data_IF_020255656178
#
_entry.id   IF_020255656178
#
_cell.length_a   1.000
_cell.length_b   1.000
_cell.length_c   1.000
_cell.angle_alpha   90.00
_cell.angle_beta   90.00
_cell.angle_gamma   90.00
#
_symmetry.space_group_name_H-M   'P 1'
#
loop_
_entity.id
_entity.type
_entity.pdbx_description
1 polymer ?
#
# COMPACT_ATOMS: atom_id res chain seq x y z
N UNK A 1 0.56 17.97 58.24
CA UNK A 1 1.72 17.05 58.91
C UNK A 1 1.35 15.66 59.48
N UNK A 2 2.07 14.85 58.78
CA UNK A 2 1.80 13.44 59.38
C UNK A 2 1.56 12.68 57.88
N UNK A 3 3.01 12.36 57.81
CA UNK A 3 3.59 11.61 56.96
C UNK A 3 3.52 9.93 57.49
N UNK A 4 2.63 8.92 56.87
CA UNK A 4 2.90 7.37 57.62
C UNK A 4 3.82 6.74 56.19
N UNK A 5 4.73 6.06 56.77
CA UNK A 5 5.76 5.16 55.89
C UNK A 5 5.40 4.17 55.59
N UNK A 6 5.18 3.34 54.35
CA UNK A 6 5.08 2.19 54.67
C UNK A 6 6.48 1.08 54.40
N UNK A 7 6.21 -0.10 55.14
CA UNK A 7 7.64 -0.99 55.31
C UNK A 7 8.10 -1.32 53.97
N UNK A 8 9.64 -1.73 54.72
CA UNK A 8 10.37 -2.23 53.33
C UNK A 8 10.30 -3.97 53.89
N UNK A 9 9.96 -4.57 52.82
CA UNK A 9 10.67 -6.15 52.83
C UNK A 9 10.70 -6.34 51.19
N UNK A 10 12.05 -7.31 50.94
CA UNK A 10 12.85 -8.20 51.44
C UNK A 10 13.75 -8.17 49.90
N UNK A 11 14.93 -8.66 49.83
CA UNK A 11 16.20 -9.40 49.30
C UNK A 11 15.94 -10.34 49.51
N UNK A 12 16.20 -11.21 47.96
CA UNK A 12 16.85 -12.55 48.24
C UNK A 12 17.89 -12.77 46.99
N UNK A 13 18.87 -12.63 47.79
CA UNK A 13 20.01 -13.29 46.62
C UNK A 13 20.30 -14.61 45.65
N UNK A 14 20.86 -14.04 44.43
CA UNK A 14 21.94 -15.50 43.78
C UNK A 14 21.48 -16.75 43.99
N UNK A 15 21.77 -17.36 42.27
CA UNK A 15 22.32 -18.31 42.51
C UNK A 15 23.45 -17.92 40.67
N UNK A 16 24.46 -18.70 40.73
CA UNK A 16 25.11 -18.34 39.63
C UNK A 16 25.43 -20.06 39.62
N UNK A 17 26.00 -20.50 38.27
CA UNK A 17 26.59 -21.27 38.03
C UNK A 17 26.51 -21.59 36.55
N UNK A 18 28.19 -21.41 36.47
CA UNK A 18 29.31 -21.39 35.21
C UNK A 18 29.26 -22.91 35.06
N UNK A 19 29.76 -23.68 34.16
CA UNK A 19 30.66 -24.30 33.80
C UNK A 19 30.23 -25.14 32.07
N UNK A 20 30.95 -24.25 31.22
CA UNK A 20 32.40 -24.99 30.45
C UNK A 20 32.18 -26.60 29.71
N UNK A 21 32.33 -27.12 28.82
CA UNK A 21 32.49 -28.09 27.99
C UNK A 21 33.02 -28.27 26.88
N UNK A 22 33.93 -28.11 26.38
CA UNK A 22 34.93 -28.24 25.38
C UNK A 22 35.08 -29.76 25.22
N UNK A 23 34.34 -30.51 24.22
CA UNK A 23 35.50 -31.91 23.84
C UNK A 23 35.86 -32.02 22.22
N UNK A 24 36.24 -32.58 21.74
CA UNK A 24 37.01 -32.72 20.39
C UNK A 24 36.67 -34.70 20.20
N UNK A 25 36.50 -35.05 18.96
CA UNK A 25 36.88 -35.87 18.28
C UNK A 25 36.31 -36.39 17.01
N UNK A 26 36.68 -36.16 15.71
CA UNK A 26 37.58 -37.01 14.94
C UNK A 26 37.53 -38.22 14.35
N UNK A 27 37.48 -38.51 13.40
CA UNK A 27 37.78 -39.53 11.99
C UNK A 27 36.22 -39.85 11.28
N UNK A 28 36.41 -40.47 10.42
CA UNK A 28 37.08 -40.35 9.72
C UNK A 28 36.66 -41.11 8.04
N UNK A 29 37.26 -40.63 6.50
CA UNK A 29 37.36 -41.69 5.62
C UNK A 29 36.02 -41.55 4.47
N UNK A 30 36.81 -41.66 3.66
CA UNK A 30 36.47 -42.60 1.97
C UNK A 30 36.33 -41.75 1.12
N UNK A 31 36.78 -41.35 -0.24
CA UNK A 31 37.27 -41.00 -1.60
C UNK A 31 36.20 -41.90 -2.32
N UNK A 32 35.47 -41.26 -3.17
CA UNK A 32 34.73 -42.11 -4.30
C UNK A 32 34.83 -41.31 -5.73
N UNK A 33 35.93 -41.06 -6.23
CA UNK A 33 36.32 -40.20 -7.46
C UNK A 33 35.35 -41.13 -8.73
N UNK A 34 34.16 -40.19 -9.04
CA UNK A 34 33.24 -40.78 -10.25
C UNK A 34 33.76 -39.85 -11.47
N UNK A 35 34.57 -40.46 -12.33
CA UNK A 35 34.63 -39.61 -13.72
C UNK A 35 33.48 -40.35 -14.67
N UNK A 36 32.38 -39.35 -15.01
CA UNK A 36 32.08 -39.17 -15.72
C UNK A 36 32.30 -39.23 -17.24
N UNK A 37 32.58 -40.14 -18.09
CA UNK A 37 33.21 -40.34 -19.47
C UNK A 37 31.52 -40.00 -19.96
N UNK A 38 31.60 -38.72 -21.14
CA UNK A 38 30.55 -38.58 -22.17
C UNK A 38 30.80 -39.04 -23.30
N UNK A 39 30.40 -39.94 -23.82
CA UNK A 39 30.31 -40.34 -25.75
C UNK A 39 30.33 -39.75 -26.45
N UNK A 40 31.25 -38.78 -26.66
CA UNK A 40 30.73 -38.11 -28.33
C UNK A 40 29.63 -39.03 -29.38
N UNK A 41 28.37 -38.67 -29.60
CA UNK A 41 27.63 -38.86 -30.78
C UNK A 41 27.84 -38.10 -31.88
N UNK A 42 28.90 -38.54 -32.75
CA UNK A 42 28.53 -37.39 -34.30
C UNK A 42 27.57 -38.54 -34.90
N UNK A 43 26.50 -37.53 -35.23
CA UNK A 43 25.74 -37.96 -36.32
C UNK A 43 25.62 -36.65 -37.18
N UNK A 44 25.84 -36.54 -38.53
CA UNK A 44 26.11 -35.77 -39.52
C UNK A 44 24.61 -35.71 -40.14
N UNK A 45 24.08 -33.86 -40.31
CA UNK A 45 23.44 -32.74 -40.74
C UNK A 45 22.32 -33.34 -41.59
N UNK A 46 21.46 -32.81 -41.99
CA UNK A 46 21.59 -32.25 -43.20
C UNK A 46 21.55 -30.73 -42.71
N UNK A 47 22.26 -29.56 -43.58
CA UNK A 47 22.66 -28.37 -43.84
C UNK A 47 21.20 -28.05 -44.27
N UNK A 48 20.16 -27.39 -43.00
CA UNK A 48 19.48 -26.64 -44.03
C UNK A 48 19.99 -25.06 -44.04
N UNK A 49 20.27 -24.33 -44.67
CA UNK A 49 20.37 -22.81 -44.90
C UNK A 49 19.52 -22.00 -44.79
N UNK A 50 19.18 -21.75 -42.83
CA UNK A 50 18.62 -20.74 -42.53
C UNK A 50 19.69 -19.60 -42.99
N UNK A 51 19.14 -18.73 -43.52
CA UNK A 51 19.88 -17.58 -43.73
C UNK A 51 19.81 -16.83 -42.14
N UNK A 52 20.91 -15.91 -41.38
CA UNK A 52 20.22 -15.42 -40.02
C UNK A 52 19.24 -14.57 -40.51
N UNK A 53 18.26 -15.16 -39.18
CA UNK A 53 17.34 -14.04 -39.28
C UNK A 53 17.49 -13.00 -38.90
N UNK A 54 16.90 -12.27 -39.37
CA UNK A 54 17.51 -10.47 -39.34
C UNK A 54 16.89 -9.98 -38.07
N UNK A 55 17.12 -9.51 -37.32
CA UNK A 55 16.40 -8.88 -36.05
C UNK A 55 15.06 -8.78 -36.35
N UNK A 56 14.12 -9.48 -35.41
CA UNK A 56 12.89 -9.52 -35.58
C UNK A 56 12.54 -8.09 -35.79
N UNK A 57 11.32 -7.93 -36.67
CA UNK A 57 11.12 -5.91 -36.98
C UNK A 57 10.59 -5.74 -35.59
N UNK A 58 11.11 -4.60 -35.12
CA UNK A 58 10.80 -3.74 -34.08
C UNK A 58 9.37 -3.55 -34.43
N UNK A 59 8.93 -3.55 -33.40
CA UNK A 59 7.18 -2.96 -33.11
C UNK A 59 7.03 -1.62 -33.73
N UNK A 60 5.60 -1.32 -34.43
CA UNK A 60 5.44 -0.15 -35.07
C UNK A 60 5.50 0.83 -33.97
N UNK A 61 6.03 2.29 -34.45
CA UNK A 61 5.66 3.61 -33.59
C UNK A 61 4.90 3.96 -33.52
N UNK A 62 3.96 4.74 -33.26
CA UNK A 62 3.14 5.86 -33.03
C UNK A 62 3.31 6.63 -34.59
N UNK A 63 2.05 6.96 -35.50
CA UNK A 63 2.68 7.82 -36.47
C UNK A 63 1.96 9.28 -35.83
N UNK A 64 2.19 10.02 -36.63
CA UNK A 64 2.38 11.41 -36.38
C UNK A 64 1.21 12.13 -35.70
N UNK A 65 -0.22 11.46 -36.14
CA UNK A 65 -1.57 11.80 -35.86
C UNK A 65 -2.03 11.42 -34.66
N UNK A 66 -1.48 10.30 -34.22
CA UNK A 66 -1.60 9.47 -32.61
C UNK A 66 -0.69 10.36 -31.95
N UNK A 67 0.62 10.99 -32.45
CA UNK A 67 0.92 11.77 -31.43
C UNK A 67 0.45 13.02 -30.94
N UNK A 68 -0.35 13.53 -32.35
CA UNK A 68 -0.59 14.80 -31.65
C UNK A 68 -1.70 14.89 -30.83
N UNK A 69 -2.88 13.64 -31.26
CA UNK A 69 -4.03 13.41 -30.73
C UNK A 69 -3.40 13.01 -29.38
N UNK A 70 -2.28 12.46 -28.69
CA UNK A 70 -2.54 12.35 -27.51
C UNK A 70 -1.56 13.82 -26.71
N UNK A 71 -1.08 14.29 -27.65
CA UNK A 71 -0.27 15.77 -26.81
C UNK A 71 -1.25 16.64 -26.40
N UNK A 72 -2.45 17.00 -26.81
CA UNK A 72 -3.22 17.26 -26.76
C UNK A 72 -4.61 16.33 -25.37
N UNK A 73 -5.07 15.34 -25.56
CA UNK A 73 -5.47 14.65 -24.58
C UNK A 73 -4.56 14.68 -22.99
N UNK A 74 -2.94 15.11 -23.20
CA UNK A 74 -2.16 14.54 -22.06
C UNK A 74 -1.90 15.99 -21.46
N UNK A 75 -2.08 17.23 -22.54
CA UNK A 75 -2.01 18.85 -22.19
C UNK A 75 -2.62 18.94 -20.53
N UNK A 76 -1.13 19.45 -19.85
CA UNK A 76 -1.31 19.88 -17.93
C UNK A 76 -1.91 18.71 -17.55
N UNK A 77 -2.54 17.62 -17.55
CA UNK A 77 -2.97 16.65 -16.94
C UNK A 77 -2.05 15.99 -15.88
N UNK A 78 -2.05 15.83 -14.05
CA UNK A 78 -1.15 15.20 -13.62
C UNK A 78 -1.36 13.65 -13.61
N UNK A 79 -0.35 12.81 -13.86
CA UNK A 79 -0.48 11.14 -13.52
C UNK A 79 -1.38 10.67 -12.76
N UNK A 80 -2.28 10.63 -13.66
CA UNK A 80 -3.83 9.55 -12.93
C UNK A 80 -3.23 8.46 -12.01
N UNK A 81 -4.41 8.32 -10.84
CA UNK A 81 -3.95 6.64 -10.21
C UNK A 81 -3.92 5.71 -10.84
N UNK A 82 -2.54 4.73 -10.65
CA UNK A 82 -2.33 3.60 -11.21
C UNK A 82 -1.15 3.86 -11.93
N UNK A 83 -0.97 5.16 -12.86
CA UNK A 83 -0.02 5.22 -14.32
C UNK A 83 0.95 4.12 -14.27
N UNK A 84 1.82 3.73 -13.18
CA UNK A 84 2.56 2.57 -13.05
C UNK A 84 2.24 1.38 -13.49
N UNK A 85 1.18 1.05 -13.04
CA UNK A 85 1.12 -0.19 -13.22
C UNK A 85 -0.10 -0.17 -14.70
N UNK A 86 -0.31 0.46 -15.70
CA UNK A 86 -0.75 0.80 -16.64
C UNK A 86 0.45 0.84 -17.47
N UNK A 87 1.65 1.20 -17.30
CA UNK A 87 2.68 1.11 -18.12
C UNK A 87 3.37 -0.03 -18.14
N UNK A 88 3.41 -1.27 -16.65
CA UNK A 88 3.69 -2.34 -16.83
C UNK A 88 2.83 -3.14 -17.72
N UNK A 89 1.64 -2.69 -17.61
CA UNK A 89 0.56 -3.98 -17.84
C UNK A 89 0.93 -3.68 -19.58
N UNK A 90 1.19 -2.74 -20.60
CA UNK A 90 1.72 -2.30 -21.70
C UNK A 90 3.22 -3.47 -22.05
N UNK A 91 4.19 -3.42 -21.72
CA UNK A 91 4.58 -4.75 -21.46
C UNK A 91 4.57 -5.72 -21.51
N UNK A 92 3.60 -5.98 -20.43
CA UNK A 92 3.17 -7.52 -20.29
C UNK A 92 2.23 -8.05 -21.75
N UNK A 93 1.26 -7.26 -21.83
CA UNK A 93 0.70 -7.74 -22.79
C UNK A 93 1.23 -7.55 -24.25
N UNK A 94 2.59 -6.78 -24.66
CA UNK A 94 3.15 -7.01 -25.33
C UNK A 94 4.43 -7.97 -25.59
N UNK A 95 4.40 -8.67 -24.70
CA UNK A 95 5.77 -9.55 -23.94
C UNK A 95 6.83 -8.86 -24.55
N UNK A 96 6.99 -7.76 -23.93
CA UNK A 96 8.22 -7.13 -23.61
C UNK A 96 8.48 -7.34 -22.14
N UNK A 97 9.97 -7.21 -22.05
CA UNK A 97 10.34 -6.70 -20.74
C UNK A 97 10.25 -5.23 -20.25
N UNK A 98 9.61 -5.39 -19.09
CA UNK A 98 9.85 -3.98 -18.43
C UNK A 98 11.33 -3.31 -18.25
N UNK A 99 11.24 -2.23 -18.62
CA UNK A 99 12.60 -1.47 -17.83
C UNK A 99 13.47 -1.74 -16.24
N UNK A 100 14.71 -2.14 -16.07
CA UNK A 100 15.32 -2.00 -14.90
C UNK A 100 15.13 -0.65 -14.03
N UNK A 101 14.46 -0.79 -13.33
CA UNK A 101 14.55 0.33 -12.48
C UNK A 101 12.55 0.24 -12.22
N UNK A 102 11.76 0.31 -11.49
CA UNK A 102 10.36 0.27 -10.89
C UNK A 102 9.85 1.32 -10.97
N UNK A 103 10.09 2.45 -11.85
CA UNK A 103 9.69 3.59 -12.17
C UNK A 103 9.46 4.00 -13.30
N UNK A 104 8.11 5.25 -13.47
CA UNK A 104 7.72 5.83 -14.76
C UNK A 104 8.67 6.91 -15.17
N UNK A 105 8.89 7.29 -15.96
CA UNK A 105 9.89 7.94 -16.53
C UNK A 105 9.60 9.66 -16.21
N UNK A 106 10.49 10.26 -15.88
CA UNK A 106 10.67 11.67 -15.45
C UNK A 106 9.60 12.53 -15.91
N UNK A 107 8.85 12.67 -15.92
CA UNK A 107 7.77 14.24 -16.57
C UNK A 107 6.64 13.51 -16.06
N UNK A 108 5.22 14.48 -17.05
CA UNK A 108 3.39 13.84 -17.31
C UNK A 108 3.51 12.60 -18.18
N UNK A 109 2.21 12.60 -18.68
CA UNK A 109 1.92 11.61 -19.35
C UNK A 109 2.23 11.22 -20.67
N UNK A 110 2.78 12.49 -20.71
CA UNK A 110 3.59 12.58 -22.77
C UNK A 110 5.21 12.25 -22.41
N UNK A 111 6.10 12.25 -21.53
CA UNK A 111 7.18 11.48 -21.10
C UNK A 111 7.07 10.31 -21.02
N UNK A 112 5.97 9.35 -20.02
CA UNK A 112 5.91 8.14 -20.03
C UNK A 112 5.66 7.80 -21.66
N UNK A 113 4.56 8.34 -22.82
CA UNK A 113 4.50 7.27 -23.96
C UNK A 113 5.61 7.98 -25.01
N UNK A 114 6.55 8.76 -24.55
CA UNK A 114 7.64 9.30 -25.84
C UNK A 114 8.58 7.75 -25.53
N UNK A 115 8.84 7.48 -23.94
CA UNK A 115 9.42 6.40 -23.34
C UNK A 115 8.93 5.29 -24.27
N UNK A 116 7.27 5.07 -23.64
CA UNK A 116 6.73 3.38 -24.43
C UNK A 116 7.06 3.35 -25.91
N UNK A 117 6.95 4.70 -26.66
CA UNK A 117 7.29 4.87 -28.33
C UNK A 117 8.53 4.23 -28.38
N UNK A 118 9.38 4.70 -27.89
CA UNK A 118 10.69 4.92 -27.84
C UNK A 118 11.08 3.59 -28.17
N UNK A 119 11.04 2.91 -26.52
CA UNK A 119 11.22 1.24 -26.39
C UNK A 119 10.82 0.33 -27.49
N UNK A 120 9.61 -0.15 -28.33
CA UNK A 120 9.37 -0.68 -29.00
C UNK A 120 8.89 -2.11 -28.54
N UNK A 121 7.77 -2.71 -28.35
CA UNK A 121 7.06 -3.68 -28.28
C UNK A 121 8.05 -5.07 -28.64
N UNK A 122 7.89 -6.63 -28.21
CA UNK A 122 8.10 -7.62 -28.33
C UNK A 122 7.58 -7.89 -29.92
N UNK A 123 6.31 -7.14 -29.91
CA UNK A 123 4.99 -7.61 -31.14
C UNK A 123 4.87 -6.44 -31.96
N UNK A 124 5.52 -7.10 -33.18
CA UNK A 124 5.15 -6.05 -34.58
C UNK A 124 3.96 -5.47 -34.85
N UNK A 125 2.71 -6.07 -34.34
CA UNK A 125 1.24 -5.29 -34.53
C UNK A 125 1.04 -4.65 -33.18
N UNK A 126 1.15 -4.48 -32.42
CA UNK A 126 1.06 -3.58 -30.99
C UNK A 126 2.29 -2.54 -30.77
N UNK A 127 2.07 -1.19 -30.42
CA UNK A 127 2.73 -0.14 -30.21
C UNK A 127 2.82 -0.07 -28.96
N UNK A 128 3.81 -0.34 -27.73
CA UNK A 128 2.92 0.11 -26.29
C UNK A 128 2.33 0.89 -25.48
N UNK A 129 2.89 2.15 -26.64
CA UNK A 129 1.21 3.06 -25.90
C UNK A 129 0.02 2.51 -25.89
N UNK A 130 -0.80 1.56 -27.02
CA UNK A 130 -1.71 1.33 -27.72
C UNK A 130 -2.63 0.42 -26.00
N UNK A 131 -1.75 -0.33 -25.33
CA UNK A 131 -2.42 -1.04 -24.29
C UNK A 131 -2.38 -0.03 -23.11
N UNK A 132 -1.20 0.89 -22.74
CA UNK A 132 -1.00 1.79 -21.97
C UNK A 132 -2.00 2.72 -21.57
N UNK A 133 -2.79 3.20 -23.00
CA UNK A 133 -3.56 4.24 -23.13
C UNK A 133 -5.08 3.61 -22.40
N UNK A 134 -5.38 2.20 -23.14
CA UNK A 134 -6.43 1.47 -23.01
C UNK A 134 -6.41 1.12 -21.25
N UNK A 135 -5.47 0.82 -20.74
CA UNK A 135 -5.72 0.79 -19.24
C UNK A 135 -6.44 2.21 -18.78
N UNK A 136 -5.17 3.25 -18.79
CA UNK A 136 -5.37 4.68 -18.49
C UNK A 136 -7.29 5.07 -19.31
N UNK A 137 -7.57 4.73 -20.21
CA UNK A 137 -8.91 4.77 -20.43
C UNK A 137 -10.18 4.34 -19.29
N UNK A 138 -9.92 2.82 -19.00
CA UNK A 138 -10.29 2.25 -18.53
C UNK A 138 -10.63 2.32 -16.89
N UNK A 139 -9.52 2.82 -16.20
CA UNK A 139 -9.28 3.86 -14.89
C UNK A 139 -10.39 5.26 -15.20
N UNK A 140 -9.94 6.47 -16.00
CA UNK A 140 -10.43 6.94 -16.32
C UNK A 140 -11.87 6.85 -16.46
N UNK A 141 -12.93 5.88 -16.59
CA UNK A 141 -14.41 5.81 -17.05
C UNK A 141 -15.60 6.42 -15.66
N UNK A 142 -14.54 5.77 -14.81
CA UNK A 142 -15.39 6.46 -13.79
C UNK A 142 -15.32 8.07 -12.94
N UNK A 143 -14.34 8.25 -12.99
CA UNK A 143 -13.60 9.58 -12.39
C UNK A 143 -13.77 10.36 -13.13
N UNK A 144 -13.61 10.39 -14.38
CA UNK A 144 -13.12 11.12 -16.01
C UNK A 144 -14.15 10.76 -17.01
N UNK A 145 -15.08 10.44 -17.05
CA UNK A 145 -16.47 9.89 -18.54
C UNK A 145 -15.79 10.52 -19.47
N UNK A 146 -15.69 12.00 -19.69
CA UNK A 146 -15.29 12.70 -20.93
C UNK A 146 -14.17 12.09 -21.25
N UNK A 147 -12.88 12.44 -20.45
CA UNK A 147 -11.13 12.37 -20.63
C UNK A 147 -11.39 10.31 -21.51
N UNK A 148 -11.68 9.93 -20.37
CA UNK A 148 -12.12 8.43 -20.70
C UNK A 148 -12.79 8.23 -22.74
N UNK A 149 -13.75 8.77 -22.61
CA UNK A 149 -14.72 8.78 -23.94
C UNK A 149 -13.48 9.14 -24.94
N UNK A 150 -13.02 10.05 -24.59
CA UNK A 150 -11.66 11.33 -25.80
C UNK A 150 -10.60 10.24 -25.92
N UNK A 151 -10.53 9.36 -24.91
CA UNK A 151 -9.21 8.41 -24.83
C UNK A 151 -9.81 7.02 -25.62
N UNK A 152 -11.10 6.80 -25.66
CA UNK A 152 -11.35 5.65 -26.82
C UNK A 152 -11.87 6.22 -28.13
N UNK A 153 -11.87 7.12 -28.32
CA UNK A 153 -12.37 7.90 -29.86
C UNK A 153 -10.54 8.05 -30.31
N UNK A 154 -9.48 8.07 -29.68
CA UNK A 154 -8.65 8.13 -29.98
C UNK A 154 -7.52 6.63 -30.30
N UNK A 155 -8.19 5.82 -29.23
CA UNK A 155 -7.76 4.51 -29.58
C UNK A 155 -8.21 3.41 -30.67
N UNK A 156 -9.16 3.83 -30.93
CA UNK A 156 -10.34 3.32 -31.85
C UNK A 156 -9.91 3.75 -33.40
N UNK A 157 -9.33 5.32 -33.31
CA UNK A 157 -8.73 6.01 -34.54
C UNK A 157 -7.30 5.57 -34.34
N UNK A 158 -6.56 5.11 -33.80
CA UNK A 158 -5.44 4.56 -33.70
C UNK A 158 -5.07 3.13 -34.36
N UNK A 159 -5.98 2.82 -33.63
CA UNK A 159 -5.88 0.72 -34.04
C UNK A 159 -6.19 0.49 -35.41
N UNK A 160 -7.58 1.67 -35.58
CA UNK A 160 -7.68 1.09 -37.53
C UNK A 160 -6.39 1.43 -38.40
N UNK A 161 -5.79 2.77 -37.86
CA UNK A 161 -4.79 2.89 -39.18
C UNK A 161 -3.89 2.37 -38.91
N UNK A 162 -3.34 1.61 -37.59
CA UNK A 162 -2.44 1.31 -37.78
C UNK A 162 -2.41 -0.30 -37.88
N UNK A 163 -3.52 -1.09 -37.10
CA UNK A 163 -4.17 -2.28 -37.68
C UNK A 163 -4.20 -3.33 -36.76
N UNK A 164 -3.81 -2.66 -35.21
CA UNK A 164 -3.91 -2.89 -34.32
C UNK A 164 -4.99 -3.96 -33.84
N UNK A 165 -4.90 -5.23 -33.67
CA UNK A 165 -5.65 -6.11 -33.56
C UNK A 165 -6.49 -5.33 -31.94
N UNK A 166 -7.70 -6.82 -31.34
CA UNK A 166 -8.65 -6.34 -30.10
C UNK A 166 -7.20 -6.50 -29.07
N UNK A 167 -7.90 -5.49 -28.46
CA UNK A 167 -6.52 -5.45 -26.77
C UNK A 167 -7.48 -6.19 -25.65
N UNK A 168 -6.68 -6.92 -24.97
CA UNK A 168 -7.24 -7.72 -23.93
C UNK A 168 -7.70 -6.68 -22.97
N UNK A 169 -8.65 -7.05 -21.99
CA UNK A 169 -9.80 -6.47 -21.11
C UNK A 169 -8.38 -6.06 -19.81
N UNK A 170 -8.56 -4.31 -19.96
CA UNK A 170 -7.11 -4.35 -18.71
C UNK A 170 -7.47 -4.87 -17.60
N UNK A 171 -6.37 -5.23 -16.39
CA UNK A 171 -7.17 -5.61 -15.01
C UNK A 171 -8.02 -4.39 -14.88
N UNK A 172 -9.00 -5.27 -13.61
CA UNK A 172 -9.92 -4.15 -13.07
C UNK A 172 -8.89 -3.00 -12.36
N UNK A 173 -9.01 -1.82 -12.09
CA UNK A 173 -9.01 -1.10 -11.02
C UNK A 173 -9.15 -1.60 -9.64
N UNK A 174 -8.72 -1.73 -8.74
CA UNK A 174 -9.09 -2.09 -7.08
C UNK A 174 -10.44 -0.92 -6.76
N UNK A 175 -11.91 -1.30 -7.26
CA UNK A 175 -12.29 -0.74 -6.89
C UNK A 175 -13.00 -0.36 -5.47
N UNK A 176 -11.80 0.37 -4.50
CA UNK A 176 -12.36 0.27 -2.80
C UNK A 176 -13.53 1.45 -2.74
N UNK A 177 -14.56 0.30 -2.01
CA UNK A 177 -15.52 1.57 -0.98
C UNK A 177 -15.16 1.37 0.18
N UNK A 178 -14.52 3.17 0.30
CA UNK A 178 -13.89 3.43 1.75
C UNK A 178 -15.43 4.15 2.47
N UNK A 179 -15.46 3.98 3.82
CA UNK A 179 -16.33 5.10 4.72
C UNK A 179 -15.05 5.72 5.40
N UNK A 180 -15.47 6.75 5.32
CA UNK A 180 -14.49 8.03 5.96
C UNK A 180 -15.22 8.48 7.38
N UNK A 181 -14.33 8.24 8.35
CA UNK A 181 -15.21 8.94 9.74
C UNK A 181 -14.13 10.12 10.09
N UNK A 182 -14.61 11.33 9.83
CA UNK A 182 -13.79 12.38 10.96
C UNK A 182 -14.35 12.61 12.03
N UNK A 183 -13.15 13.25 12.92
CA UNK A 183 -13.34 13.41 14.65
C UNK A 183 -12.92 14.82 14.93
N UNK A 184 -13.49 15.66 15.02
CA UNK A 184 -12.77 17.03 15.24
C UNK A 184 -13.22 17.01 17.08
N UNK A 185 -12.16 17.69 17.54
CA UNK A 185 -12.50 17.96 18.72
C UNK A 185 -13.22 19.20 19.21
N UNK A 186 -14.43 18.91 20.42
CA UNK A 186 -15.75 19.73 20.88
C UNK A 186 -13.97 20.71 22.14
N UNK A 187 -15.37 21.66 22.40
CA UNK A 187 -14.43 22.35 23.51
C UNK A 187 -14.84 21.72 25.20
N UNK A 188 -15.62 20.35 25.13
CA UNK A 188 -15.70 19.69 26.25
C UNK A 188 -14.52 18.68 26.14
N UNK A 189 -13.56 18.51 26.85
CA UNK A 189 -13.16 16.82 26.85
C UNK A 189 -13.57 15.96 26.94
N UNK A 190 -12.48 15.06 25.66
CA UNK A 190 -13.13 13.73 25.18
C UNK A 190 -14.04 13.39 24.63
N UNK A 191 -14.55 14.62 24.13
CA UNK A 191 -15.63 14.98 23.17
C UNK A 191 -15.46 15.69 21.90
N UNK A 192 -16.19 14.69 20.91
CA UNK A 192 -16.11 14.77 19.13
C UNK A 192 -16.55 15.32 18.43
N UNK A 193 -17.26 16.41 17.50
CA UNK A 193 -17.99 16.35 16.43
C UNK A 193 -17.41 15.32 14.97
N UNK A 194 -18.50 14.77 14.38
CA UNK A 194 -18.20 13.27 14.03
C UNK A 194 -19.21 13.27 12.64
N UNK A 195 -18.21 13.37 11.29
CA UNK A 195 -19.03 13.14 9.81
C UNK A 195 -18.84 12.14 9.57
N UNK A 196 -19.44 11.27 8.30
CA UNK A 196 -19.25 10.08 7.82
C UNK A 196 -19.22 10.01 6.51
N UNK A 197 -18.17 10.04 5.58
CA UNK A 197 -18.70 9.89 4.12
C UNK A 197 -18.73 8.25 3.28
N UNK A 198 -19.22 8.13 2.61
CA UNK A 198 -18.84 6.99 1.54
C UNK A 198 -17.93 7.31 0.21
N UNK A 199 -16.99 7.01 0.18
CA UNK A 199 -16.25 7.26 -0.84
C UNK A 199 -15.98 6.56 -2.11
N UNK A 200 -16.63 6.60 -3.18
CA UNK A 200 -16.60 5.55 -4.55
C UNK A 200 -16.32 6.01 -5.51
N UNK A 201 -15.06 6.68 -5.70
CA UNK A 201 -15.08 7.67 -7.07
C UNK A 201 -15.48 8.80 -6.80
N UNK A 202 -15.90 9.15 -5.70
CA UNK A 202 -16.21 10.56 -5.51
C UNK A 202 -16.95 10.39 -3.43
N UNK A 203 -17.60 11.54 -2.67
CA UNK A 203 -17.45 11.41 -1.48
C UNK A 203 -18.97 11.65 -1.52
N UNK A 204 -19.93 10.94 -0.72
CA UNK A 204 -21.17 11.36 -0.44
C UNK A 204 -20.97 11.19 1.46
N UNK A 205 -22.09 12.00 2.04
CA UNK A 205 -22.50 12.25 3.10
C UNK A 205 -23.42 11.18 3.80
N UNK A 206 -22.84 10.48 4.44
CA UNK A 206 -23.83 9.66 4.88
C UNK A 206 -24.38 10.17 6.23
N UNK A 207 -23.59 10.50 7.09
CA UNK A 207 -24.21 11.16 8.59
C UNK A 207 -22.94 12.26 9.19
N UNK A 208 -23.80 13.25 10.09
CA UNK A 208 -23.24 14.41 11.10
C UNK A 208 -23.61 14.47 12.02
N UNK A 209 -23.11 14.66 13.51
CA UNK A 209 -23.46 15.18 14.69
C UNK A 209 -24.23 16.40 14.04
N UNK A 210 -24.87 16.63 14.61
CA UNK A 210 -25.49 17.81 14.71
C UNK A 210 -25.37 18.72 15.62
N UNK A 211 -26.24 18.17 16.89
CA UNK A 211 -26.49 18.79 17.78
C UNK A 211 -25.64 18.61 19.15
N UNK A 212 -24.83 17.64 19.03
CA UNK A 212 -24.44 17.20 20.23
C UNK A 212 -22.82 16.03 19.96
N UNK A 213 -21.74 16.95 20.59
CA UNK A 213 -20.38 16.22 20.31
C UNK A 213 -20.35 14.71 20.82
N UNK A 214 -20.18 13.84 20.50
CA UNK A 214 -19.90 12.34 21.08
C UNK A 214 -18.53 11.86 21.93
N UNK A 215 -19.10 11.07 22.33
CA UNK A 215 -17.47 10.51 22.95
C UNK A 215 -17.25 9.31 21.82
N UNK A 216 -16.04 8.35 22.01
CA UNK A 216 -15.37 7.84 21.50
C UNK A 216 -16.47 6.56 20.95
N UNK A 217 -16.98 6.20 22.22
CA UNK A 217 -18.00 5.02 22.85
C UNK A 217 -19.29 5.06 21.85
N UNK A 218 -19.83 6.19 21.92
CA UNK A 218 -21.00 7.04 20.86
C UNK A 218 -20.82 6.67 19.68
N UNK A 219 -19.40 7.37 18.96
CA UNK A 219 -19.11 6.74 17.72
C UNK A 219 -19.04 5.56 17.56
N UNK A 220 -18.39 4.93 18.38
CA UNK A 220 -18.46 3.62 18.39
C UNK A 220 -20.14 2.93 17.65
N UNK A 221 -20.26 3.34 18.36
CA UNK A 221 -21.71 2.62 18.21
C UNK A 221 -22.78 3.23 16.83
N UNK A 222 -22.63 4.83 16.54
CA UNK A 222 -23.14 5.21 15.50
C UNK A 222 -22.14 4.57 13.78
N UNK A 223 -20.89 4.38 13.76
CA UNK A 223 -20.39 3.60 13.26
C UNK A 223 -21.04 2.56 12.87
N UNK A 224 -21.11 1.73 13.74
CA UNK A 224 -21.79 0.39 13.51
C UNK A 224 -23.12 0.44 13.33
N UNK A 225 -24.02 1.54 13.39
CA UNK A 225 -24.79 1.87 13.07
C UNK A 225 -25.08 2.16 11.19
N UNK A 226 -24.26 2.74 10.57
CA UNK A 226 -24.08 3.64 9.95
C UNK A 226 -23.57 2.21 8.51
N UNK A 227 -22.57 1.80 9.19
CA UNK A 227 -22.23 0.47 8.28
C UNK A 227 -23.03 -0.75 8.02
N UNK A 228 -24.07 -1.30 9.05
CA UNK A 228 -25.53 -1.96 8.66
C UNK A 228 -26.35 -1.32 7.72
N UNK A 229 -26.35 0.04 7.75
CA UNK A 229 -27.63 0.81 6.77
C UNK A 229 -27.00 0.76 5.49
N UNK A 230 -25.40 1.31 5.47
CA UNK A 230 -24.71 0.85 4.08
C UNK A 230 -24.78 -0.28 3.90
N UNK A 231 -24.69 -1.26 4.10
CA UNK A 231 -24.68 -3.02 3.49
C UNK A 231 -25.97 -3.55 3.25
N UNK A 232 -27.06 -2.88 3.93
CA UNK A 232 -28.58 -3.28 3.46
C UNK A 232 -28.67 -2.10 2.06
N UNK A 233 -28.32 -1.27 1.99
CA UNK A 233 -28.65 -0.23 0.67
C UNK A 233 -27.49 -1.42 -0.16
N UNK A 234 -27.29 -1.53 0.09
CA UNK A 234 -25.79 -2.38 -1.16
C UNK A 234 -26.61 -3.52 -1.87
N UNK A 235 -27.18 -4.25 -0.64
CA UNK A 235 -28.00 -5.90 -0.81
C UNK A 235 -29.09 -5.50 -1.90
N UNK A 236 -29.44 -4.48 -1.73
CA UNK A 236 -30.81 -3.74 -2.13
C UNK A 236 -30.64 -2.96 -3.54
N UNK A 237 -29.60 -2.81 -4.16
CA UNK A 237 -29.53 -1.84 -5.31
C UNK A 237 -28.98 -3.21 -6.03
N UNK A 238 -28.05 -4.06 -6.11
CA UNK A 238 -27.40 -4.98 -6.78
C UNK A 238 -26.82 -5.95 -5.94
N UNK A 239 -28.22 -7.30 -5.65
CA UNK A 239 -27.85 -8.31 -5.26
C UNK A 239 -26.61 -9.48 -5.76
N UNK A 240 -26.23 -8.71 -7.30
CA UNK A 240 -24.97 -9.85 -7.84
C UNK A 240 -23.71 -8.97 -7.97
N UNK A 241 -23.91 -8.15 -7.41
CA UNK A 241 -22.21 -7.25 -7.24
C UNK A 241 -22.54 -7.02 -5.64
N UNK A 242 -21.94 -8.05 -5.26
CA UNK A 242 -21.38 -7.84 -3.76
C UNK A 242 -20.33 -6.57 -3.56
N UNK A 243 -20.85 -4.88 -3.56
CA UNK A 243 -20.15 -3.85 -3.21
C UNK A 243 -20.27 -4.03 -2.04
N UNK A 244 -19.54 -4.06 -0.81
CA UNK A 244 -19.49 -4.17 0.45
C UNK A 244 -18.05 -3.21 0.43
N UNK A 245 -18.26 -2.34 1.95
CA UNK A 245 -17.23 -1.30 2.44
C UNK A 245 -16.08 -2.31 2.55
N UNK A 246 -15.03 -1.93 2.22
CA UNK A 246 -13.50 -2.35 1.84
C UNK A 246 -12.89 -1.88 2.84
N UNK A 247 -12.94 -0.90 3.20
CA UNK A 247 -11.93 -0.20 4.62
C UNK A 247 -12.86 0.94 4.77
N UNK A 248 -12.38 1.32 5.95
CA UNK A 248 -12.85 2.34 7.20
C UNK A 248 -11.58 3.43 7.43
N UNK A 249 -11.76 4.43 7.07
CA UNK A 249 -10.85 5.27 7.16
C UNK A 249 -11.23 6.69 8.29
N UNK A 250 -10.09 6.42 9.53
CA UNK A 250 -10.41 7.75 10.83
C UNK A 250 -9.64 8.66 10.34
N UNK A 251 -10.26 9.78 10.51
CA UNK A 251 -9.33 11.36 10.20
C UNK A 251 -9.60 11.76 11.55
N UNK A 252 -8.30 11.81 12.47
CA UNK A 252 -8.37 11.89 13.84
C UNK A 252 -7.64 12.59 14.20
N UNK A 253 -7.46 13.82 15.41
CA UNK A 253 -6.14 14.20 15.48
C UNK A 253 -5.20 13.84 16.24
N UNK A 254 -4.01 14.53 16.35
CA UNK A 254 -2.86 13.71 16.49
C UNK A 254 -2.92 12.95 17.57
N UNK A 255 -3.88 13.10 19.12
CA UNK A 255 -3.77 12.40 20.39
C UNK A 255 -4.78 11.26 20.00
N UNK A 256 -5.05 10.72 18.87
CA UNK A 256 -6.38 10.08 18.99
C UNK A 256 -5.25 9.11 17.83
N UNK A 257 -4.42 8.87 17.35
CA UNK A 257 -3.51 8.58 16.30
C UNK A 257 -3.03 6.84 16.69
N UNK A 258 -2.92 6.98 18.51
CA UNK A 258 -3.01 5.71 19.48
C UNK A 258 -4.04 5.16 19.88
N UNK A 259 -5.26 4.94 19.24
CA UNK A 259 -6.54 4.71 19.78
C UNK A 259 -6.81 3.54 18.44
N UNK A 260 -7.19 2.13 19.07
CA UNK A 260 -7.02 1.10 19.23
C UNK A 260 -8.78 1.13 17.71
N UNK A 261 -9.03 1.40 16.92
CA UNK A 261 -9.70 1.57 16.26
C UNK A 261 -9.84 0.20 15.85
N UNK A 262 -9.08 -0.52 15.22
CA UNK A 262 -9.08 -1.79 14.70
C UNK A 262 -9.96 -3.29 15.54
N UNK A 263 -10.06 -2.55 16.96
CA UNK A 263 -10.11 -3.67 17.86
C UNK A 263 -11.76 -3.37 18.60
N UNK A 264 -11.92 -1.84 17.49
CA UNK A 264 -13.81 -1.82 18.32
C UNK A 264 -14.73 -2.97 18.17
N UNK A 265 -15.39 -3.50 19.13
CA UNK A 265 -16.27 -4.83 18.79
C UNK A 265 -17.31 -3.43 18.16
N UNK A 266 -18.35 -4.57 16.78
CA UNK A 266 -18.70 -4.21 16.41
C UNK A 266 -19.91 -5.23 15.67
N UNK A 267 -21.78 -4.59 16.22
CA UNK A 267 -22.48 -5.29 16.11
C UNK A 267 -23.14 -5.96 14.82
N UNK A 268 -21.99 -6.53 14.12
CA UNK A 268 -22.53 -7.07 12.54
C UNK A 268 -21.81 -8.50 12.41
N UNK A 269 -21.58 -9.07 13.60
CA UNK A 269 -21.70 -10.73 13.61
C UNK A 269 -23.13 -11.24 13.08
N UNK A 270 -22.78 -12.64 13.26
CA UNK A 270 -24.09 -13.84 12.99
C UNK A 270 -24.96 -13.53 14.41
N UNK A 271 -26.10 -13.41 14.22
CA UNK A 271 -26.64 -13.14 15.43
C UNK A 271 -26.24 -12.07 16.81
N UNK A 272 -26.06 -11.42 15.70
CA UNK A 272 -25.56 -9.94 16.11
C UNK A 272 -24.25 -10.18 17.53
N UNK A 273 -23.57 -11.19 17.68
CA UNK A 273 -22.26 -11.30 18.05
C UNK A 273 -21.14 -10.14 17.78
N UNK A 274 -20.68 -9.53 18.51
CA UNK A 274 -19.89 -8.34 18.78
C UNK A 274 -18.50 -8.73 17.85
N UNK A 275 -17.86 -8.10 16.49
CA UNK A 275 -16.68 -8.80 16.03
C UNK A 275 -15.81 -7.44 15.79
N UNK A 276 -14.24 -7.88 15.99
CA UNK A 276 -13.83 -6.11 15.98
C UNK A 276 -13.70 -6.01 14.72
N UNK A 277 -13.67 -4.93 14.29
CA UNK A 277 -13.87 -3.86 13.23
C UNK A 277 -12.74 -4.66 12.14
N UNK A 278 -11.04 -4.91 12.64
CA UNK A 278 -9.69 -4.57 11.95
C UNK A 278 -10.17 -6.26 11.22
N UNK A 279 -10.77 -6.94 11.45
CA UNK A 279 -11.32 -8.24 11.41
C UNK A 279 -12.10 -8.13 9.88
N UNK A 280 -13.19 -7.55 10.25
CA UNK A 280 -14.38 -7.57 9.13
C UNK A 280 -14.12 -6.66 7.78
N UNK A 281 -12.80 -5.11 8.27
CA UNK A 281 -12.72 -4.44 7.29
C UNK A 281 -11.31 -4.18 7.08
N UNK A 282 -10.71 -3.18 6.33
CA UNK A 282 -9.37 -2.58 6.42
C UNK A 282 -9.88 -1.21 7.28
N UNK A 283 -8.34 -1.10 8.32
CA UNK A 283 -8.88 0.07 8.96
C UNK A 283 -7.77 0.79 8.77
N UNK A 284 -7.78 1.99 8.93
CA UNK A 284 -6.71 3.08 8.72
C UNK A 284 -6.83 4.49 9.57
N UNK A 285 -5.86 5.14 10.03
CA UNK A 285 -6.00 6.21 10.81
C UNK A 285 -5.20 7.61 9.37
N UNK A 286 -5.83 8.41 9.88
CA UNK A 286 -5.24 9.68 8.83
C UNK A 286 -5.10 10.57 10.12
N UNK A 287 -4.10 11.61 9.72
CA UNK A 287 -4.16 12.76 10.56
C UNK A 287 -3.82 14.05 9.65
N UNK A 288 -5.18 14.49 8.86
CA UNK A 288 -4.91 15.88 7.67
C UNK A 288 -4.67 17.09 8.10
N UNK A 289 -5.35 17.28 9.29
CA UNK A 289 -4.82 18.92 10.09
C UNK A 289 -3.53 18.75 10.35
N UNK A 290 -3.11 17.83 10.87
CA UNK A 290 -0.80 17.21 11.46
C UNK A 290 -0.17 18.11 9.63
N UNK A 291 -0.77 17.96 8.49
CA UNK A 291 -0.46 18.02 7.42
C UNK A 291 -0.55 19.63 6.53
N UNK A 292 -1.39 20.66 7.51
CA UNK A 292 -1.55 21.82 6.89
C UNK A 292 -0.11 22.96 7.38
N UNK A 293 -0.03 23.30 6.00
CA UNK A 293 1.28 24.64 6.17
C UNK A 293 2.43 23.87 5.65
N UNK A 294 3.92 24.19 6.35
CA UNK A 294 5.29 23.68 5.45
C UNK A 294 4.95 22.28 4.90
N UNK A 295 4.57 21.07 5.72
CA UNK A 295 4.61 19.67 5.60
C UNK A 295 3.40 19.18 4.58
N UNK A 296 2.77 20.39 4.45
CA UNK A 296 1.36 19.88 2.74
C UNK A 296 2.56 19.93 1.38
N UNK A 297 3.46 20.68 1.22
CA UNK A 297 4.33 20.39 0.36
C UNK A 297 5.04 19.08 0.21
N UNK A 298 5.98 19.01 1.41
CA UNK A 298 6.48 17.48 1.10
C UNK A 298 5.48 16.25 1.46
N UNK A 299 4.46 16.38 1.64
CA UNK A 299 3.51 15.14 1.92
C UNK A 299 3.22 14.86 0.79
N UNK A 300 2.51 16.11 -0.57
CA UNK A 300 2.58 15.66 -1.95
C UNK A 300 3.46 15.36 -2.82
N UNK A 301 4.50 15.70 -2.08
CA UNK A 301 5.96 15.52 -3.11
C UNK A 301 5.86 14.00 -3.03
N UNK A 302 6.23 13.55 -1.52
CA UNK A 302 6.18 11.86 -1.44
C UNK A 302 5.12 11.20 -1.58
N UNK A 303 3.69 11.70 -1.60
CA UNK A 303 2.84 11.29 -2.71
C UNK A 303 2.96 10.59 -4.20
N UNK A 304 3.54 12.19 -5.03
CA UNK A 304 3.40 12.36 -5.84
C UNK A 304 4.62 10.68 -6.44
N UNK A 305 5.41 10.85 -5.67
CA UNK A 305 7.13 9.97 -5.91
C UNK A 305 6.09 8.57 -6.24
N UNK A 306 5.43 8.39 -5.13
CA UNK A 306 4.94 6.90 -4.72
C UNK A 306 3.66 6.23 -5.62
N UNK A 307 3.10 7.45 -6.50
CA UNK A 307 2.08 7.28 -7.50
C UNK A 307 3.33 6.95 -8.66
N UNK A 308 4.47 7.70 -8.89
CA UNK A 308 5.46 7.58 -10.23
C UNK A 308 6.28 6.13 -9.85
N UNK A 309 6.04 5.70 -8.80
CA UNK A 309 6.89 4.50 -8.65
C UNK A 309 6.22 3.31 -8.14
N UNK A 310 6.82 2.18 -8.46
CA UNK A 310 6.18 0.78 -8.07
C UNK A 310 6.10 0.85 -6.54
N UNK A 311 4.91 0.09 -6.53
CA UNK A 311 4.66 0.07 -4.70
C UNK A 311 5.41 -0.89 -4.43
N UNK A 312 6.28 -1.37 -4.91
CA UNK A 312 7.66 -2.24 -4.36
C UNK A 312 9.53 -1.67 -4.42
N UNK A 313 8.97 -0.50 -4.88
CA UNK A 313 10.17 0.31 -5.52
C UNK A 313 11.31 -0.01 -3.60
N UNK A 314 12.13 -0.49 -3.93
CA UNK A 314 13.48 -0.61 -2.51
C UNK A 314 13.70 0.36 -1.69
N UNK A 315 13.57 1.67 -1.85
CA UNK A 315 13.33 2.83 -1.16
C UNK A 315 12.12 3.63 -0.83
N UNK A 316 10.84 2.73 -0.83
CA UNK A 316 9.82 3.61 -0.38
C UNK A 316 9.71 3.25 1.08
N UNK A 317 9.90 1.96 1.52
CA UNK A 317 9.90 1.78 2.57
C UNK A 317 11.14 1.91 3.59
N UNK A 318 11.09 2.43 4.95
CA UNK A 318 12.14 2.45 5.67
C UNK A 318 11.58 2.25 7.18
N UNK A 319 12.37 0.86 7.73
CA UNK A 319 12.31 0.42 8.63
C UNK A 319 13.01 1.47 10.07
N UNK A 320 12.37 1.75 11.19
CA UNK A 320 12.38 2.95 12.15
C UNK A 320 12.70 2.04 13.24
N UNK A 321 14.13 1.59 13.58
CA UNK A 321 13.99 0.94 15.02
C UNK A 321 14.14 2.30 16.47
N UNK A 322 14.09 1.66 17.39
CA UNK A 322 14.30 2.20 18.58
C UNK A 322 14.87 3.40 18.89
N UNK A 323 16.76 2.93 18.70
CA UNK A 323 17.65 3.52 18.51
C UNK A 323 17.77 4.70 17.08
N UNK A 324 17.35 4.69 16.50
CA UNK A 324 16.98 5.51 15.58
C UNK A 324 15.96 7.15 15.88
N UNK A 325 15.32 7.06 16.75
CA UNK A 325 14.14 7.98 17.27
C UNK A 325 15.21 8.91 17.60
N UNK A 326 15.59 10.01 17.35
CA UNK A 326 15.88 11.13 18.07
C UNK A 326 15.31 12.59 17.43
N UNK A 327 15.79 13.85 18.09
CA UNK A 327 15.41 14.93 18.06
C UNK A 327 15.40 15.47 16.46
N UNK A 328 16.08 15.04 15.57
CA UNK A 328 16.43 14.76 14.16
C UNK A 328 15.69 13.91 13.58
N UNK A 329 15.14 12.97 13.89
CA UNK A 329 14.36 12.03 13.06
C UNK A 329 13.91 13.08 11.63
N UNK A 330 12.55 14.13 12.18
CA UNK A 330 12.23 14.54 10.69
C UNK A 330 13.16 14.61 9.71
N UNK A 331 14.14 15.62 10.09
CA UNK A 331 15.08 16.35 9.09
C UNK A 331 15.67 15.45 7.95
N UNK A 332 15.97 14.17 8.98
CA UNK A 332 16.46 13.03 7.82
C UNK A 332 15.89 12.49 7.18
N UNK A 333 13.97 12.44 7.42
CA UNK A 333 13.17 12.22 7.07
C UNK A 333 11.80 12.94 5.96
N UNK A 334 12.56 14.01 5.84
CA UNK A 334 12.37 15.46 4.74
C UNK A 334 13.43 15.23 3.86
N UNK A 335 14.33 14.37 3.81
CA UNK A 335 15.53 14.29 2.57
C UNK A 335 14.58 14.36 1.35
N UNK A 336 15.02 14.94 0.24
CA UNK A 336 14.53 15.21 -1.04
C UNK A 336 13.91 14.13 -1.62
N UNK A 337 14.11 12.87 -1.50
CA UNK A 337 13.50 11.81 -1.89
C UNK A 337 13.60 10.66 -0.92
N UNK A 338 12.75 9.71 -1.26
CA UNK A 338 11.92 8.47 -0.01
C UNK A 338 12.23 8.99 1.84
N UNK A 339 11.87 8.32 2.62
CA UNK A 339 10.84 6.76 2.18
C UNK A 339 9.15 7.84 2.13
N UNK A 340 8.40 6.63 1.82
CA UNK A 340 7.26 6.99 1.76
C UNK A 340 6.36 6.06 2.69
N UNK A 341 6.74 5.54 2.74
CA UNK A 341 6.40 4.35 3.87
C UNK A 341 7.23 3.86 5.24
N UNK A 342 7.25 4.71 6.79
CA UNK A 342 7.80 4.05 7.75
C UNK A 342 6.86 2.71 8.37
N UNK A 343 8.18 1.78 8.49
CA UNK A 343 7.88 0.62 9.35
C UNK A 343 8.15 0.82 10.72
N UNK A 344 7.31 1.78 11.62
CA UNK A 344 8.28 1.97 13.28
C UNK A 344 8.22 0.59 14.40
N UNK A 345 9.11 0.45 14.11
CA UNK A 345 9.54 -0.95 15.11
C UNK A 345 9.67 -0.30 16.29
N UNK A 346 9.19 0.47 17.02
CA UNK A 346 9.71 1.52 18.32
C UNK A 346 9.13 1.13 19.74
N UNK A 347 9.49 1.35 20.57
CA UNK A 347 8.78 0.74 22.30
C UNK A 347 8.18 1.93 22.13
N UNK A 348 6.70 1.77 23.09
CA UNK A 348 5.73 1.97 23.23
C UNK A 348 6.21 4.06 23.58
N UNK A 349 6.94 3.86 24.40
CA UNK A 349 7.97 5.16 24.86
C UNK A 349 8.30 5.67 23.68
N UNK A 350 8.70 5.73 22.51
CA UNK A 350 9.18 6.11 21.75
C UNK A 350 8.17 6.37 20.85
N UNK A 351 6.67 5.53 20.67
CA UNK A 351 6.00 5.93 19.51
C UNK A 351 5.79 7.27 19.06
N UNK A 352 5.53 7.85 20.29
CA UNK A 352 5.12 9.54 19.69
C UNK A 352 5.80 10.30 19.65
N UNK A 353 7.29 9.88 19.46
CA UNK A 353 8.16 11.17 18.62
C UNK A 353 8.41 10.37 17.71
N UNK A 354 8.48 9.10 17.41
CA UNK A 354 8.51 8.76 15.74
C UNK A 354 7.53 8.93 14.93
N UNK A 355 6.38 9.01 16.01
CA UNK A 355 4.73 9.41 14.46
C UNK A 355 4.58 11.09 14.45
N UNK A 356 5.37 11.72 15.41
CA UNK A 356 5.58 12.84 15.31
C UNK A 356 7.04 13.36 14.05
N UNK A 357 7.73 12.67 14.18
CA UNK A 357 9.01 13.35 13.10
C UNK A 357 8.24 12.19 12.11
N UNK A 358 7.58 11.06 11.47
CA UNK A 358 6.77 10.97 10.43
C UNK A 358 5.52 11.85 9.62
N UNK A 359 4.74 12.61 11.17
CA UNK A 359 4.49 13.77 10.24
C UNK A 359 4.86 14.90 9.91
N UNK A 360 6.15 15.33 10.64
CA UNK A 360 6.84 16.33 10.37
C UNK A 360 7.38 16.22 8.97
N UNK A 361 7.86 14.68 8.75
CA UNK A 361 8.32 14.47 7.51
C UNK A 361 7.55 14.73 6.20
N UNK A 362 6.57 14.92 6.33
CA UNK A 362 5.30 15.12 4.87
C UNK A 362 5.49 13.57 4.77
N UNK A 363 6.12 11.88 5.26
CA UNK A 363 5.54 10.91 5.05
C UNK A 363 4.43 10.25 5.26
N UNK A 364 3.67 9.62 4.07
CA UNK A 364 2.04 9.78 3.61
C UNK A 364 1.42 8.56 4.47
N UNK A 365 2.41 7.36 4.96
CA UNK A 365 2.01 5.90 5.20
C UNK A 365 3.21 5.68 6.50
N UNK A 366 2.26 4.92 7.29
CA UNK A 366 3.30 4.58 8.54
C UNK A 366 2.55 3.39 9.27
N UNK A 367 3.28 2.06 9.46
CA UNK A 367 2.42 1.32 10.02
C UNK A 367 3.41 0.77 11.79
N UNK A 368 3.01 0.55 12.80
CA UNK A 368 3.69 0.26 13.83
C UNK A 368 2.69 -0.74 14.83
N UNK A 369 3.10 -1.21 15.53
CA UNK A 369 2.41 -2.01 16.91
C UNK A 369 1.97 -1.12 17.82
N UNK A 370 0.51 -0.88 18.11
CA UNK A 370 -0.04 -0.17 19.67
C UNK A 370 0.80 -1.14 20.61
N UNK A 371 1.24 -0.93 21.68
CA UNK A 371 2.36 -0.93 22.61
C UNK A 371 3.57 -1.45 22.63
N UNK A 372 4.01 -1.45 21.47
CA UNK A 372 5.36 -1.63 20.95
C UNK A 372 5.68 -3.05 20.42
N UNK A 373 6.96 -3.44 20.15
CA UNK A 373 7.71 -4.55 19.59
C UNK A 373 7.55 -5.66 20.88
N UNK A 374 7.35 -6.78 20.55
CA UNK A 374 7.68 -7.78 21.95
C UNK A 374 8.76 -7.98 22.09
N UNK A 375 9.17 -7.87 23.71
CA UNK A 375 10.32 -8.09 24.81
C UNK A 375 11.51 -8.87 24.15
N UNK A 376 10.79 -10.05 23.27
CA UNK A 376 11.86 -11.21 22.83
C UNK A 376 11.94 -10.87 21.28
N UNK A 377 11.71 -10.42 20.40
CA UNK A 377 11.65 -10.55 19.27
C UNK A 377 12.80 -11.27 18.82
N UNK A 378 12.92 -12.22 18.24
CA UNK A 378 13.90 -12.94 17.35
C UNK A 378 14.35 -12.22 15.95
N UNK A 379 15.70 -12.99 15.28
CA UNK A 379 15.86 -12.18 14.01
C UNK A 379 14.74 -13.03 12.93
N UNK A 380 14.07 -11.66 12.51
CA UNK A 380 12.82 -12.54 11.34
C UNK A 380 11.80 -12.30 11.89
N UNK A 381 11.37 -11.55 12.99
CA UNK A 381 10.12 -11.63 13.84
C UNK A 381 9.86 -10.20 13.52
N UNK A 382 10.46 -8.79 12.68
CA UNK A 382 9.97 -7.61 12.54
C UNK A 382 8.65 -7.31 11.68
N UNK A 383 8.53 -6.41 11.89
CA UNK A 383 6.98 -5.57 10.39
C UNK A 383 7.61 -6.07 9.52
N UNK A 384 8.88 -5.57 9.07
CA UNK A 384 9.15 -6.01 8.12
C UNK A 384 9.13 -7.24 7.59
N UNK A 385 9.43 -8.16 8.56
CA UNK A 385 9.22 -9.54 7.71
C UNK A 385 7.92 -9.87 7.36
N UNK A 386 6.96 -9.82 8.63
CA UNK A 386 5.38 -9.77 8.99
C UNK A 386 5.01 -9.42 7.34
N UNK A 387 4.98 -8.07 6.56
CA UNK A 387 4.71 -7.58 5.68
C UNK A 387 5.20 -7.83 4.62
N UNK A 388 6.14 -8.73 4.27
CA UNK A 388 6.86 -9.39 3.12
C UNK A 388 6.22 -9.96 2.49
N UNK A 389 5.43 -9.83 1.31
CA UNK A 389 4.95 -10.91 0.53
C UNK A 389 5.65 -11.70 -0.75
N UNK A 390 5.05 -13.22 -0.26
CA UNK A 390 5.84 -14.09 -1.65
C UNK A 390 5.18 -13.49 -2.81
N UNK A 391 5.68 -12.84 -3.62
CA UNK A 391 4.88 -12.57 -5.25
C UNK A 391 4.63 -14.04 -6.01
N UNK A 392 3.86 -14.16 -7.05
CA UNK A 392 3.27 -15.47 -7.45
C UNK A 392 4.50 -15.43 -9.11
N UNK A 393 5.32 -14.59 -9.14
CA UNK A 393 6.01 -14.73 -10.69
C UNK A 393 7.36 -14.14 -9.72
N UNK A 394 7.80 -14.20 -8.53
CA UNK A 394 9.04 -13.78 -8.15
C UNK A 394 9.87 -15.15 -9.06
N UNK A 395 10.36 -14.70 -10.03
CA UNK A 395 11.50 -15.45 -10.36
C UNK A 395 12.47 -14.87 -10.09
N UNK A 396 12.54 -14.84 -9.26
CA UNK A 396 13.97 -13.43 -8.80
C UNK A 396 14.02 -13.29 -7.51
N UNK A 397 14.73 -12.16 -6.88
CA UNK A 397 15.46 -11.66 -5.41
C UNK A 397 14.33 -10.46 -5.08
N UNK A 398 13.12 -10.84 -5.96
CA UNK A 398 11.98 -9.37 -5.94
C UNK A 398 10.75 -9.75 -4.32
N UNK A 399 12.07 -10.18 -3.49
CA UNK A 399 11.00 -9.96 -1.99
C UNK A 399 11.41 -9.05 -1.37
N UNK A 400 9.68 -7.68 -1.69
CA UNK A 400 9.69 -6.24 -1.29
C UNK A 400 8.81 -6.14 -0.43
N UNK A 401 7.84 -5.26 0.34
CA UNK A 401 7.31 -5.13 1.01
C UNK A 401 5.86 -4.26 -0.34
N UNK A 402 4.44 -4.59 -0.57
CA UNK A 402 4.08 -4.14 -1.61
C UNK A 402 2.98 -2.93 -0.79
N UNK A 403 3.73 -1.79 -0.74
CA UNK A 403 3.34 -0.72 0.13
C UNK A 403 1.75 -0.47 -0.59
N UNK A 404 1.24 -0.99 -1.49
CA UNK A 404 -0.36 -1.07 -1.92
C UNK A 404 -1.51 -1.67 -1.41
N UNK A 405 -0.60 -2.71 -1.09
CA UNK A 405 -1.15 -4.15 -0.88
C UNK A 405 -1.36 -4.01 1.22
N UNK A 406 -1.02 -3.16 1.65
CA UNK A 406 -0.39 -2.90 3.02
C UNK A 406 -1.78 -2.63 4.25
N UNK A 407 -2.79 -2.32 3.39
CA UNK A 407 -4.44 -1.84 4.36
C UNK A 407 -4.90 -3.47 4.10
N UNK A 408 -4.80 -4.40 3.18
CA UNK A 408 -5.33 -5.44 2.68
C UNK A 408 -4.46 -6.84 3.77
N UNK A 409 -2.82 -6.53 3.41
CA UNK A 409 -2.54 -7.43 4.31
C UNK A 409 -2.29 -7.15 5.96
N UNK A 410 -2.17 -6.19 6.54
CA UNK A 410 -2.65 -5.76 7.93
C UNK A 410 -3.94 -6.76 8.65
N UNK A 411 -5.16 -6.42 7.56
CA UNK A 411 -6.23 -7.07 7.85
C UNK A 411 -6.04 -8.70 7.49
N UNK A 412 -5.50 -9.17 6.40
CA UNK A 412 -5.17 -10.59 6.67
C UNK A 412 -3.79 -11.25 7.55
N UNK A 413 -3.15 -10.36 8.25
CA UNK A 413 -2.37 -10.90 9.68
C UNK A 413 -3.15 -10.80 10.94
N UNK A 414 -4.32 -9.83 10.78
CA UNK A 414 -5.15 -9.94 12.26
C UNK A 414 -6.18 -10.97 12.06
N UNK A 415 -6.69 -11.56 10.75
CA UNK A 415 -7.31 -12.56 10.51
C UNK A 415 -7.10 -14.07 11.16
N UNK A 416 -5.53 -14.04 10.66
CA UNK A 416 -4.68 -15.03 10.77
C UNK A 416 -4.11 -15.03 12.58
N UNK A 417 -4.32 -14.12 13.39
CA UNK A 417 -3.71 -14.29 14.57
C UNK A 417 -5.31 -14.06 15.57
N UNK A 418 -6.33 -14.12 14.73
CA UNK A 418 -7.85 -13.93 15.36
C UNK A 418 -8.30 -15.70 16.58
N UNK A 419 -7.29 -16.18 16.13
CA UNK A 419 -8.12 -17.72 16.88
C UNK A 419 -6.43 -18.11 17.93
N UNK A 420 -5.29 -17.03 17.96
CA UNK A 420 -4.73 -17.48 19.28
C UNK A 420 -4.94 -17.52 20.60
N UNK A 421 -4.59 -18.39 21.37
CA UNK A 421 -4.74 -18.01 22.53
C UNK A 421 -3.82 -17.30 23.50
N UNK A 422 -4.25 -16.45 24.03
CA UNK A 422 -3.81 -15.55 24.91
C UNK A 422 -2.83 -15.45 25.67
N UNK A 423 -1.87 -16.97 25.59
CA UNK A 423 -0.60 -16.75 26.25
C UNK A 423 1.13 -16.65 24.97
N UNK A 424 0.39 -16.39 23.82
CA UNK A 424 1.50 -16.37 22.77
C UNK A 424 2.09 -14.20 22.60
N UNK A 425 2.65 -14.05 23.67
CA UNK A 425 2.41 -12.30 24.00
C UNK A 425 3.49 -11.77 22.83
N UNK A 426 3.62 -12.38 21.73
CA UNK A 426 4.66 -12.00 20.62
C UNK A 426 3.95 -11.47 19.23
N UNK A 427 2.68 -11.77 19.06
CA UNK A 427 2.14 -10.60 18.05
C UNK A 427 0.39 -10.49 18.16
N UNK A 428 -0.03 -10.51 19.64
CA UNK A 428 -1.17 -10.35 19.81
C UNK A 428 -1.32 -8.60 20.09
N UNK A 429 -0.14 -7.87 19.56
CA UNK A 429 -0.44 -6.48 19.45
C UNK A 429 -0.84 -5.73 17.90
N UNK A 430 -2.28 -4.89 18.47
CA UNK A 430 -2.62 -4.81 17.39
C UNK A 430 -1.80 -3.83 16.08
N UNK A 431 -1.70 -4.09 14.52
CA UNK A 431 -0.88 -3.24 14.04
C UNK A 431 -1.91 -2.33 13.68
N UNK A 432 -0.93 -0.76 13.58
CA UNK A 432 -1.89 0.39 12.98
C UNK A 432 -1.68 0.82 11.81
N UNK A 433 -2.20 1.52 10.81
CA UNK A 433 -2.03 1.86 9.76
C UNK A 433 -2.33 3.77 9.38
N UNK A 434 -1.21 4.05 9.35
CA UNK A 434 -1.05 5.62 8.67
C UNK A 434 -1.20 5.38 7.42
N UNK A 435 -2.58 5.98 6.90
CA UNK A 435 -3.06 6.21 5.53
C UNK A 435 -3.32 7.34 4.80
N UNK A 436 -1.93 8.32 4.43
CA UNK A 436 -2.69 9.53 4.09
C UNK A 436 -2.68 10.40 3.20
N UNK A 437 -3.22 9.75 2.19
CA UNK A 437 -3.73 10.34 1.06
C UNK A 437 -4.06 11.19 0.66
N UNK A 438 -2.98 12.36 0.18
CA UNK A 438 -3.51 14.01 0.00
C UNK A 438 -4.57 14.31 -1.68
N UNK A 439 -5.04 13.35 -2.38
CA UNK A 439 -6.11 13.17 -2.80
C UNK A 439 -7.13 12.99 -2.88
N UNK A 440 -7.47 12.05 -1.91
CA UNK A 440 -8.70 11.54 -1.65
C UNK A 440 -9.00 12.22 -0.05
N UNK A 441 -9.64 13.32 0.11
CA UNK A 441 -10.04 13.79 1.29
C UNK A 441 -11.42 15.06 0.89
N UNK A 442 -12.30 14.57 1.86
CA UNK A 442 -13.63 15.26 1.84
C UNK A 442 -13.69 16.83 2.01
N UNK A 443 -14.55 17.35 1.15
CA UNK A 443 -14.35 19.14 1.34
C UNK A 443 -14.67 19.62 2.47
N UNK A 444 -13.27 20.30 2.99
CA UNK A 444 -13.16 20.78 4.62
C UNK A 444 -14.28 21.99 5.15
N UNK A 445 -15.26 21.35 5.38
CA UNK A 445 -16.21 22.68 6.09
C UNK A 445 -15.85 22.74 8.08
N UNK A 446 -15.62 23.36 8.34
CA UNK A 446 -15.64 23.44 10.02
C UNK A 446 -17.02 22.91 10.52
N UNK A 447 -16.93 22.02 11.46
CA UNK A 447 -18.32 21.41 12.31
C UNK A 447 -19.06 22.25 13.55
N UNK A 448 -17.62 23.80 13.52
CA UNK A 448 -17.96 24.36 15.13
C UNK A 448 -18.46 25.43 14.69
#
# INVERSE_FOLDING_TARGET
MGWKQPPRTGITETTEATETGEAHADNGGVANSGVLVIKEFHQHLPESGADPAGPPPAAPRLDQAAWDGLGALFDDRPLPEGTYEAYRWAFEISGAVPPVGDSLPSGGLTEVVKDLDARQGVRPDMPLAVPFVRCLMARAATRDPEWATQLADWLAATCERTGVGPLPTPPPAERQVVLHLRLEPAQTEDRHWVRMWLHRGGFETLWESEATPLTLDQVRCELGRQLLRVERRFSETDPVACRRVDRVEFHVPFELLDVDFENWPMPIGRRGAPRRLGLIYQVAVRCPDERDGVTEALWRQKWRWYQAQSSRHPRAVHVLPDHEVSQMLGDRLQADQPPVCVLAEVSATRLQDALNAVLDAGVPIAVWRRGGPPRAAGPGEGLSAALTTPGPDATGDESGIDVRRLPRLLRELRLEHADGAEDDQGWHHPLALLWDDPDCRPLSRSLS
#
